data_IF_569825890973
#
_entry.id   IF_569825890973
#
_cell.length_a   1.000
_cell.length_b   1.000
_cell.length_c   1.000
_cell.angle_alpha   90.00
_cell.angle_beta   90.00
_cell.angle_gamma   90.00
#
_symmetry.space_group_name_H-M   'P 1'
#
loop_
_entity.id
_entity.type
_entity.pdbx_description
1 polymer ?
#
# COMPACT_ATOMS: atom_id res chain seq x y z
N UNK A 1 -49.28 -25.21 29.75
CA UNK A 1 -48.47 -24.86 28.58
C UNK A 1 -49.32 -23.58 27.90
N UNK A 2 -48.83 -22.77 27.91
CA UNK A 2 -49.62 -21.37 27.39
C UNK A 2 -49.11 -20.98 26.25
N UNK A 3 -49.94 -21.13 25.28
CA UNK A 3 -49.66 -21.08 24.13
C UNK A 3 -50.27 -19.57 23.61
N UNK A 4 -48.82 -19.16 23.19
CA UNK A 4 -48.87 -17.57 22.69
C UNK A 4 -49.63 -17.52 21.79
N UNK A 5 -50.48 -16.50 21.51
CA UNK A 5 -51.39 -16.49 20.42
C UNK A 5 -51.00 -15.94 18.88
N UNK A 6 -50.93 -16.56 18.02
CA UNK A 6 -50.61 -16.34 16.98
C UNK A 6 -49.98 -15.49 16.13
N UNK A 7 -50.82 -14.38 16.45
CA UNK A 7 -50.62 -12.99 16.14
C UNK A 7 -49.02 -12.47 16.52
N UNK A 8 -48.85 -13.07 18.00
CA UNK A 8 -47.04 -12.41 18.59
C UNK A 8 -46.36 -13.09 17.74
N UNK A 9 -46.66 -14.40 17.60
CA UNK A 9 -45.57 -15.05 16.99
C UNK A 9 -44.92 -14.94 15.26
N UNK A 10 -46.63 -14.44 14.59
CA UNK A 10 -46.24 -13.81 13.39
C UNK A 10 -45.08 -12.29 13.36
N UNK A 11 -45.65 -11.52 14.86
CA UNK A 11 -44.71 -10.39 15.02
C UNK A 11 -43.47 -10.30 15.19
N UNK A 12 -43.47 -11.29 16.03
CA UNK A 12 -42.05 -11.68 16.63
C UNK A 12 -40.93 -12.17 15.45
N UNK A 13 -41.61 -12.99 14.38
CA UNK A 13 -40.48 -13.32 13.36
C UNK A 13 -40.60 -12.71 12.40
N UNK A 14 -41.19 -11.64 12.08
CA UNK A 14 -41.13 -10.41 11.39
C UNK A 14 -40.42 -9.19 11.60
N UNK A 15 -40.68 -8.90 13.11
CA UNK A 15 -39.16 -7.94 13.41
C UNK A 15 -38.09 -8.42 13.51
N UNK A 16 -37.82 -10.44 13.90
CA UNK A 16 -36.34 -10.74 13.40
C UNK A 16 -36.11 -11.07 12.26
N UNK A 17 -36.92 -11.37 11.32
CA UNK A 17 -36.58 -10.72 9.87
C UNK A 17 -36.09 -9.65 9.49
N UNK A 18 -36.81 -8.40 9.91
CA UNK A 18 -36.20 -7.18 9.86
C UNK A 18 -34.50 -7.20 10.70
N UNK A 19 -34.41 -7.66 11.67
CA UNK A 19 -33.04 -7.45 12.43
C UNK A 19 -31.87 -8.79 11.65
N UNK A 20 -32.00 -9.03 10.84
CA UNK A 20 -31.47 -10.56 9.80
C UNK A 20 -31.45 -9.55 8.43
N UNK A 21 -32.04 -8.74 7.90
CA UNK A 21 -32.11 -7.77 6.83
C UNK A 21 -31.19 -6.58 6.50
N UNK A 22 -30.32 -6.10 7.78
CA UNK A 22 -29.21 -5.42 8.28
C UNK A 22 -28.14 -6.34 7.57
N UNK A 23 -28.23 -6.23 6.25
CA UNK A 23 -27.03 -6.19 5.63
C UNK A 23 -26.14 -5.06 5.52
N UNK A 24 -24.75 -4.86 6.47
CA UNK A 24 -24.38 -3.79 6.35
C UNK A 24 -23.73 -3.36 5.08
N UNK A 25 -23.99 -2.48 4.72
CA UNK A 25 -23.28 -2.07 3.45
C UNK A 25 -22.07 -1.91 3.34
N UNK A 26 -21.34 -2.46 2.77
CA UNK A 26 -19.88 -1.85 2.58
C UNK A 26 -19.12 -0.67 2.51
N UNK A 27 -18.40 -0.17 3.43
CA UNK A 27 -18.40 1.08 3.61
C UNK A 27 -17.36 1.32 1.97
N UNK A 28 -17.44 2.59 1.98
CA UNK A 28 -17.00 3.21 0.68
C UNK A 28 -14.88 2.33 0.73
N UNK A 29 -14.58 2.51 1.77
CA UNK A 29 -13.43 1.85 1.86
C UNK A 29 -13.31 0.38 1.59
N UNK A 30 -14.14 -0.54 1.87
CA UNK A 30 -14.22 -1.74 1.64
C UNK A 30 -14.27 -1.90 -0.17
N UNK A 31 -15.45 -0.96 -0.87
CA UNK A 31 -15.82 -1.14 -1.92
C UNK A 31 -14.48 -0.69 -2.83
N UNK A 32 -13.99 0.32 -2.32
CA UNK A 32 -12.27 1.26 -2.95
C UNK A 32 -11.41 -0.33 -3.27
N UNK A 33 -11.16 -1.05 -1.80
CA UNK A 33 -10.09 -1.95 -1.67
C UNK A 33 -10.71 -3.40 -2.56
N UNK A 34 -12.04 -3.55 -2.86
CA UNK A 34 -12.73 -4.88 -4.19
C UNK A 34 -11.98 -4.08 -4.89
N UNK A 35 -12.49 -3.35 -5.38
CA UNK A 35 -12.36 -2.62 -7.01
C UNK A 35 -11.00 -2.75 -7.52
N UNK A 36 -10.22 -2.38 -6.50
CA UNK A 36 -8.74 -1.72 -7.15
C UNK A 36 -8.07 -3.18 -6.65
N UNK A 37 -8.15 -4.03 -5.81
CA UNK A 37 -7.44 -5.65 -6.08
C UNK A 37 -7.46 -6.00 -7.70
N UNK A 38 -6.01 -6.49 -7.58
CA UNK A 38 -6.00 -6.81 -8.96
C UNK A 38 -6.16 -5.93 -10.29
N UNK A 39 -6.31 -4.97 -10.07
CA UNK A 39 -6.25 -3.60 -11.22
C UNK A 39 -4.15 -3.40 -11.46
N UNK A 40 -4.37 -3.04 -12.86
CA UNK A 40 -2.39 -3.09 -12.61
C UNK A 40 -2.45 -1.19 -12.03
N UNK A 41 -0.94 -1.38 -11.09
CA UNK A 41 -0.53 -0.46 -10.87
C UNK A 41 0.69 -0.26 -11.86
N UNK A 42 0.04 1.15 -12.65
CA UNK A 42 1.27 1.93 -13.73
C UNK A 42 2.83 2.42 -13.36
N UNK A 43 3.87 1.98 -13.72
CA UNK A 43 4.85 2.05 -13.32
C UNK A 43 5.79 2.50 -14.59
N UNK A 44 5.59 2.01 -15.95
CA UNK A 44 6.03 2.24 -16.95
C UNK A 44 6.71 3.70 -17.58
N UNK A 45 6.53 4.56 -16.15
CA UNK A 45 6.76 6.20 -17.11
C UNK A 45 8.33 5.67 -16.68
N UNK A 46 8.92 4.44 -15.92
CA UNK A 46 10.18 5.06 -14.92
C UNK A 46 11.12 4.43 -16.28
N UNK A 47 12.05 5.05 -15.88
CA UNK A 47 13.43 4.47 -17.26
C UNK A 47 14.32 3.79 -15.58
N UNK A 48 14.49 4.29 -15.10
CA UNK A 48 15.26 4.07 -14.10
C UNK A 48 14.97 4.37 -12.48
N UNK A 49 16.00 3.29 -11.63
CA UNK A 49 15.62 3.36 -10.26
C UNK A 49 17.08 3.88 -9.33
N UNK A 50 17.11 4.52 -8.86
CA UNK A 50 18.50 4.43 -8.07
C UNK A 50 18.12 3.32 -6.86
N UNK A 51 19.32 2.90 -6.58
CA UNK A 51 19.93 1.94 -5.40
C UNK A 51 21.35 3.01 -4.54
N UNK A 52 21.03 3.20 -3.34
CA UNK A 52 22.28 4.67 -3.26
C UNK A 52 22.81 5.04 -4.21
N UNK A 53 24.06 5.20 -5.28
CA UNK A 53 25.01 5.86 -5.74
C UNK A 53 24.44 5.58 -7.11
N UNK A 54 23.58 3.97 -7.45
CA UNK A 54 23.83 3.33 -8.51
C UNK A 54 22.65 3.44 -9.11
N UNK A 55 22.19 3.99 -10.36
CA UNK A 55 21.17 3.78 -11.11
C UNK A 55 21.12 2.31 -12.01
N UNK A 56 20.05 2.10 -12.03
CA UNK A 56 19.56 0.26 -12.63
C UNK A 56 18.81 0.83 -13.58
N UNK A 57 18.14 0.56 -15.12
CA UNK A 57 17.18 0.16 -15.78
C UNK A 57 15.90 -0.17 -15.01
N UNK A 58 14.95 0.48 -15.34
CA UNK A 58 13.81 -0.08 -14.13
C UNK A 58 13.17 -1.24 -14.37
N UNK A 59 13.32 -1.73 -15.97
CA UNK A 59 12.83 -3.07 -16.25
C UNK A 59 13.87 -3.80 -15.75
N UNK A 60 15.08 -3.92 -15.83
CA UNK A 60 16.22 -4.84 -14.77
C UNK A 60 15.89 -5.06 -13.46
N UNK A 61 15.72 -4.04 -12.97
CA UNK A 61 14.83 -4.06 -11.21
C UNK A 61 13.96 -5.04 -11.13
N UNK A 62 13.07 -4.51 -12.01
CA UNK A 62 11.43 -5.43 -11.74
C UNK A 62 11.63 -6.57 -11.90
N UNK A 63 12.19 -7.13 -13.00
CA UNK A 63 12.67 -8.46 -13.09
C UNK A 63 13.00 -9.33 -12.12
N UNK A 64 13.80 -8.16 -10.88
CA UNK A 64 14.55 -9.58 -10.34
C UNK A 64 13.79 -9.97 -8.99
N UNK A 65 11.98 -8.82 -8.86
CA UNK A 65 11.76 -9.44 -7.60
C UNK A 65 10.15 -9.85 -8.79
N UNK A 66 9.51 -10.75 -8.10
CA UNK A 66 8.06 -11.29 -7.80
C UNK A 66 6.81 -10.54 -6.99
N UNK A 67 7.37 -9.98 -5.79
CA UNK A 67 6.53 -8.88 -5.46
C UNK A 67 7.23 -7.61 -4.88
N UNK A 68 6.59 -6.72 -4.90
CA UNK A 68 7.46 -4.97 -4.73
C UNK A 68 6.31 -4.73 -4.26
N UNK A 69 6.82 -3.77 -3.30
CA UNK A 69 5.92 -3.14 -2.18
C UNK A 69 6.05 -1.67 -2.98
N UNK A 70 5.07 -1.07 -3.21
CA UNK A 70 5.42 0.53 -4.08
C UNK A 70 5.00 1.34 -2.68
N UNK A 71 6.39 2.54 -2.04
CA UNK A 71 5.34 3.10 -0.93
C UNK A 71 5.69 4.45 -1.68
N UNK A 72 4.79 5.29 -1.45
CA UNK A 72 4.12 6.20 -2.18
C UNK A 72 4.64 8.05 -1.27
N UNK A 73 5.68 8.66 -1.50
CA UNK A 73 5.99 9.67 -0.33
C UNK A 73 6.23 10.89 -1.07
N UNK A 74 6.58 12.03 -0.53
CA UNK A 74 6.51 13.16 -0.69
C UNK A 74 7.61 14.15 -0.43
N UNK A 75 8.48 14.75 -1.01
CA UNK A 75 9.12 15.82 -0.87
C UNK A 75 8.94 16.85 0.20
N UNK A 76 8.98 17.17 1.53
CA UNK A 76 8.51 18.34 2.10
C UNK A 76 7.22 17.96 3.06
N UNK A 77 6.58 16.64 2.29
CA UNK A 77 5.74 16.22 3.67
C UNK A 77 6.30 15.36 4.79
N UNK A 78 6.03 16.26 6.31
CA UNK A 78 6.97 15.92 7.11
C UNK A 78 6.54 14.43 7.98
N UNK A 79 5.28 13.61 7.86
CA UNK A 79 5.11 12.15 7.73
C UNK A 79 5.74 11.59 6.74
N UNK A 80 5.99 11.98 5.95
CA UNK A 80 6.83 11.02 5.11
C UNK A 80 8.37 10.40 5.25
N UNK A 81 8.96 11.23 6.32
CA UNK A 81 9.95 10.80 6.55
C UNK A 81 10.31 9.88 7.30
N UNK A 82 9.70 10.04 8.52
CA UNK A 82 9.47 8.99 9.46
C UNK A 82 9.10 7.53 8.76
N UNK A 83 7.75 7.90 7.76
CA UNK A 83 7.36 6.62 7.02
C UNK A 83 8.64 6.04 6.10
N UNK A 84 9.35 6.02 5.87
CA UNK A 84 10.73 6.04 4.83
C UNK A 84 11.75 5.50 5.68
N UNK A 85 12.02 5.80 6.70
CA UNK A 85 12.47 5.20 8.11
C UNK A 85 11.88 3.77 8.84
N UNK A 86 10.83 4.02 8.97
CA UNK A 86 10.38 3.18 9.03
C UNK A 86 10.08 1.70 8.24
N UNK A 87 9.82 1.73 7.32
CA UNK A 87 9.72 0.77 6.15
C UNK A 87 11.26 0.42 5.88
N UNK A 88 12.47 1.14 6.23
CA UNK A 88 13.50 0.53 5.87
C UNK A 88 13.89 -0.68 7.12
N UNK A 89 13.68 0.36 8.00
CA UNK A 89 14.26 -0.63 9.65
C UNK A 89 12.76 -2.06 9.60
N UNK A 90 12.19 -1.50 9.26
CA UNK A 90 11.08 -3.02 9.21
C UNK A 90 11.38 -3.72 8.58
N UNK A 91 11.89 -3.56 7.04
CA UNK A 91 12.24 -5.26 5.91
C UNK A 91 13.80 -5.26 6.93
N UNK A 92 14.60 -4.74 7.08
CA UNK A 92 15.77 -4.86 7.58
C UNK A 92 15.83 -5.93 9.04
N UNK A 93 14.48 -5.46 9.28
CA UNK A 93 14.37 -6.70 10.81
C UNK A 93 13.47 -7.67 10.44
N UNK A 94 12.59 -7.94 9.33
CA UNK A 94 11.95 -9.12 8.97
C UNK A 94 12.72 -9.99 7.99
N UNK A 95 14.17 -9.75 7.84
CA UNK A 95 14.78 -10.54 6.26
C UNK A 95 13.93 -10.58 5.19
N UNK A 96 14.19 -9.99 4.14
CA UNK A 96 12.97 -10.14 2.98
C UNK A 96 13.13 -11.61 2.36
N UNK A 97 12.74 -12.04 1.79
CA UNK A 97 12.69 -13.22 0.81
C UNK A 97 13.48 -12.62 -0.48
N UNK A 98 13.77 -13.54 -1.06
CA UNK A 98 14.75 -12.85 -2.31
C UNK A 98 13.93 -12.38 -3.51
N UNK A 99 12.61 -13.19 -3.53
CA UNK A 99 11.82 -12.43 -4.76
C UNK A 99 11.06 -10.95 -4.24
N UNK A 100 11.23 -10.49 -3.13
CA UNK A 100 10.49 -9.07 -2.66
C UNK A 100 11.44 -7.97 -2.51
N UNK A 101 10.98 -7.22 -2.66
CA UNK A 101 11.57 -5.80 -2.63
C UNK A 101 10.67 -4.61 -2.55
N UNK A 102 11.29 -3.74 -1.93
CA UNK A 102 10.27 -1.90 -1.78
C UNK A 102 10.72 -0.91 -2.90
N UNK A 103 9.70 -0.32 -3.25
CA UNK A 103 9.88 0.62 -4.41
C UNK A 103 9.61 2.42 -3.22
N UNK A 104 10.38 3.04 -3.34
CA UNK A 104 10.22 4.13 -2.50
C UNK A 104 9.76 5.00 -3.86
N UNK A 105 9.01 5.58 -3.91
CA UNK A 105 8.37 6.58 -5.72
C UNK A 105 8.44 7.96 -4.67
N UNK A 106 9.09 8.70 -4.89
CA UNK A 106 9.27 10.02 -4.03
C UNK A 106 8.98 11.59 -5.19
N UNK A 107 7.38 11.89 -4.32
CA UNK A 107 7.63 12.98 -5.36
C UNK A 107 8.80 14.17 -4.81
N UNK A 108 9.39 14.84 -5.76
CA UNK A 108 9.99 15.95 -5.73
C UNK A 108 11.52 15.85 -6.80
N UNK A 109 12.26 16.98 -6.64
CA UNK A 109 12.84 17.44 -7.79
C UNK A 109 14.68 16.79 -7.20
N UNK A 110 14.40 16.21 -5.50
CA UNK A 110 15.98 16.57 -5.17
C UNK A 110 16.16 15.31 -4.28
N UNK A 111 16.75 14.17 -4.55
CA UNK A 111 16.89 12.95 -3.76
C UNK A 111 17.51 13.15 -2.83
N UNK A 112 18.78 14.07 -2.80
CA UNK A 112 19.88 14.41 -1.57
C UNK A 112 19.11 15.53 -0.52
N UNK A 113 18.16 16.44 -0.85
CA UNK A 113 17.08 17.64 -0.52
C UNK A 113 16.16 15.93 0.88
N UNK A 114 15.89 15.08 -0.11
CA UNK A 114 14.91 14.50 0.69
C UNK A 114 15.58 13.66 1.97
N UNK A 115 16.85 12.85 1.44
CA UNK A 115 17.72 12.22 2.26
C UNK A 115 18.10 12.88 3.74
N UNK A 116 18.65 13.98 3.10
CA UNK A 116 18.79 15.34 4.17
C UNK A 116 17.96 15.13 5.23
N UNK A 117 17.04 15.49 5.21
CA UNK A 117 15.79 15.95 6.40
C UNK A 117 15.34 14.34 6.59
N UNK A 118 15.72 13.53 6.00
CA UNK A 118 15.72 11.77 6.87
C UNK A 118 16.60 11.49 7.72
N UNK A 119 18.10 11.95 7.16
CA UNK A 119 18.86 11.51 8.04
C UNK A 119 19.00 13.00 9.39
N UNK A 120 18.16 14.14 9.47
CA UNK A 120 18.30 14.56 10.47
C UNK A 120 17.29 14.15 11.41
N UNK A 121 16.47 12.92 11.19
CA UNK A 121 15.55 12.50 12.32
C UNK A 121 16.41 11.32 12.72
N UNK A 122 16.98 10.69 11.77
CA UNK A 122 17.65 9.09 12.20
C UNK A 122 18.66 8.48 11.14
N UNK A 123 19.47 7.90 11.54
CA UNK A 123 20.74 7.06 10.32
C UNK A 123 19.60 5.95 9.48
N UNK A 124 20.06 5.79 8.60
CA UNK A 124 19.47 4.76 7.54
C UNK A 124 20.01 4.51 6.41
N UNK A 125 20.67 3.03 6.39
CA UNK A 125 21.35 2.82 4.88
C UNK A 125 20.53 3.16 3.60
N UNK A 126 20.97 3.70 2.85
CA UNK A 126 20.57 4.04 1.46
C UNK A 126 20.65 2.45 0.77
N UNK A 127 19.59 1.35 1.27
CA UNK A 127 20.32 -0.02 -0.16
C UNK A 127 18.97 -0.04 -0.46
N UNK A 128 17.80 0.41 -0.12
CA UNK A 128 16.59 0.47 -1.01
C UNK A 128 16.70 1.28 -2.06
N UNK A 129 15.23 0.71 -3.14
CA UNK A 129 15.42 0.96 -4.55
C UNK A 129 13.91 2.99 -4.35
N UNK A 130 14.55 3.31 -5.13
CA UNK A 130 13.96 4.66 -5.04
C UNK A 130 13.76 5.91 -6.25
N UNK A 131 13.23 5.71 -6.82
CA UNK A 131 12.76 6.86 -7.79
C UNK A 131 12.61 8.15 -7.57
N UNK A 132 12.65 9.41 -7.88
CA UNK A 132 12.59 10.77 -7.93
C UNK A 132 10.94 10.94 -8.94
N UNK A 133 9.89 11.19 -8.36
CA UNK A 133 8.89 12.08 -9.37
C UNK A 133 8.74 13.21 -9.33
N UNK A 134 9.69 13.88 -10.01
CA UNK A 134 9.31 15.65 -9.93
C UNK A 134 8.14 15.92 -10.80
N UNK A 135 7.76 15.79 -11.68
CA UNK A 135 6.49 15.73 -12.42
C UNK A 135 5.18 14.79 -12.22
N UNK A 136 4.82 14.22 -11.22
CA UNK A 136 4.16 13.15 -10.76
C UNK A 136 2.92 12.46 -11.42
N UNK A 137 4.53 11.96 -12.08
CA UNK A 137 3.61 10.71 -13.15
C UNK A 137 2.87 9.76 -12.65
N UNK A 138 4.08 9.42 -11.46
CA UNK A 138 3.33 8.36 -10.64
C UNK A 138 1.38 8.34 -10.72
N UNK A 139 1.34 9.30 -9.56
CA UNK A 139 -0.09 9.79 -9.58
C UNK A 139 -0.82 10.34 -10.40
N UNK A 140 -0.40 10.63 -11.74
CA UNK A 140 -1.22 11.22 -12.87
C UNK A 140 -1.70 10.09 -13.68
N UNK A 141 -0.59 8.70 -13.66
CA UNK A 141 -1.10 7.40 -14.09
C UNK A 141 -1.65 6.79 -13.63
N UNK A 142 -2.01 6.79 -12.20
CA UNK A 142 -2.65 5.89 -11.53
C UNK A 142 -4.00 6.42 -10.69
N UNK A 143 -4.44 7.90 -11.99
CA UNK A 143 -5.45 8.56 -11.05
C UNK A 143 -6.88 7.96 -10.71
N UNK A 144 -6.84 6.67 -11.61
CA UNK A 144 -8.24 5.71 -11.64
C UNK A 144 -7.89 5.08 -9.59
N UNK A 145 -7.08 4.88 -9.06
CA UNK A 145 -6.71 4.41 -8.09
C UNK A 145 -6.78 5.32 -7.41
N UNK A 146 -7.71 5.40 -5.86
CA UNK A 146 -8.08 6.40 -4.90
C UNK A 146 -6.68 6.91 -4.18
N UNK A 147 -6.42 7.77 -3.74
CA UNK A 147 -5.40 8.25 -3.33
C UNK A 147 -5.22 7.77 -2.21
N UNK A 148 -5.84 7.57 -1.18
CA UNK A 148 -5.57 7.18 0.07
C UNK A 148 -4.99 5.57 -0.18
N UNK A 149 -5.29 4.82 -0.96
CA UNK A 149 -4.81 3.43 -1.59
C UNK A 149 -3.06 3.74 -1.80
N UNK A 150 -3.11 4.86 -2.70
CA UNK A 150 -1.46 4.80 -3.00
C UNK A 150 -0.75 5.67 -1.65
N UNK A 151 -1.47 6.61 -1.30
CA UNK A 151 -0.60 6.83 0.31
C UNK A 151 -0.31 6.04 1.36
N UNK A 152 -1.17 5.01 1.32
CA UNK A 152 -0.91 3.75 2.36
C UNK A 152 -0.16 2.68 2.06
N UNK A 153 0.44 2.76 0.92
CA UNK A 153 1.31 1.75 0.26
C UNK A 153 0.62 1.34 -0.67
N UNK A 154 1.12 0.18 -1.39
CA UNK A 154 0.39 -1.42 -2.26
C UNK A 154 1.35 -1.86 -2.63
N UNK A 155 1.43 -3.35 -2.18
CA UNK A 155 2.23 -4.68 -2.73
C UNK A 155 1.51 -5.23 -4.28
N UNK A 156 2.75 -5.00 -5.07
CA UNK A 156 1.99 -5.54 -6.77
C UNK A 156 2.77 -6.99 -6.80
N UNK A 157 2.60 -7.93 -7.65
CA UNK A 157 2.80 -9.21 -8.11
C UNK A 157 4.11 -8.66 -9.60
N UNK A 158 4.46 -9.99 -9.89
CA UNK A 158 5.22 -9.63 -11.12
C UNK A 158 4.44 -8.91 -12.55
N UNK A 159 3.22 -9.04 -12.47
CA UNK A 159 2.21 -8.52 -13.68
C UNK A 159 1.85 -7.22 -13.07
N UNK A 160 2.80 -6.35 -12.19
CA UNK A 160 2.30 -4.91 -11.63
C UNK A 160 0.63 -4.88 -11.05
N UNK A 161 0.19 -6.02 -10.62
CA UNK A 161 -1.49 -6.48 -9.85
C UNK A 161 -1.12 -5.76 -8.35
N UNK A 162 -2.36 -5.24 -7.85
CA UNK A 162 -2.53 -5.14 -6.88
C UNK A 162 -2.80 -6.20 -5.98
N UNK A 163 -2.00 -6.31 -4.73
CA UNK A 163 -2.35 -7.77 -4.05
C UNK A 163 -2.39 -7.19 -2.70
N UNK A 164 -2.23 -6.50 -2.28
CA UNK A 164 -2.51 -5.83 -0.80
C UNK A 164 -2.54 -4.18 -0.93
N UNK A 165 -3.03 -3.47 0.10
CA UNK A 165 -2.61 -2.41 0.54
C UNK A 165 -2.38 -2.10 1.93
N UNK A 166 -1.68 -1.62 2.02
CA UNK A 166 -0.69 -1.20 3.22
C UNK A 166 0.55 -1.51 3.78
N UNK A 167 0.88 -1.57 4.68
CA UNK A 167 2.27 -2.68 5.14
C UNK A 167 2.07 -3.42 5.55
N UNK A 168 2.88 -4.66 4.98
CA UNK A 168 2.64 -6.17 5.20
C UNK A 168 3.09 -6.39 7.09
N UNK A 169 3.14 -5.56 7.47
CA UNK A 169 3.46 -6.06 9.30
C UNK A 169 2.56 -4.93 9.93
N UNK A 170 1.39 -4.55 9.38
CA UNK A 170 0.44 -4.05 10.27
C UNK A 170 -0.18 -4.56 11.42
N UNK A 171 -0.35 -6.42 11.05
CA UNK A 171 -0.79 -7.41 11.99
C UNK A 171 0.44 -8.43 12.28
N UNK A 172 0.55 -8.58 13.39
CA UNK A 172 1.65 -10.10 13.46
C UNK A 172 1.59 -11.23 12.86
N UNK A 173 0.34 -11.13 12.44
CA UNK A 173 -0.52 -12.56 11.98
C UNK A 173 -0.47 -12.98 10.53
N UNK A 174 0.02 -11.25 10.03
CA UNK A 174 0.40 -11.77 8.89
C UNK A 174 1.77 -11.28 8.27
N UNK A 175 2.47 -11.05 9.27
CA UNK A 175 4.37 -11.17 9.71
C UNK A 175 4.84 -13.06 9.41
N UNK A 176 3.65 -13.88 9.24
CA UNK A 176 4.14 -15.40 9.94
C UNK A 176 3.58 -16.30 8.30
N UNK A 177 3.15 -15.10 7.32
CA UNK A 177 2.84 -15.92 5.85
C UNK A 177 4.02 -15.59 4.90
#
# INVERSE_FOLDING_TARGET
MNNLPMKYTTFILVVLCQIFCFCSHPSQTEKDLRENINKPLHLEMFETVRQGNTLIPFDDFRQQYEFLSVVYLQNGCQPCYPKFIEWQHKIDSIGCPHNFSVLFVIQGNSYEDFMKEVLNIDFVEDHYYTIMDPEFEFTSQNGSIPNWLINSSVLIDYENKIKMVGAPWINEDMTKL
#
